data_IF_837972849243
#
_entry.id   IF_837972849243
#
_cell.length_a   1.000
_cell.length_b   1.000
_cell.length_c   1.000
_cell.angle_alpha   90.00
_cell.angle_beta   90.00
_cell.angle_gamma   90.00
#
_symmetry.space_group_name_H-M   'P 1'
#
loop_
_entity.id
_entity.type
_entity.pdbx_description
1 polymer ?
#
# COMPACT_ATOMS: atom_id res chain seq x y z
N UNK A 1 0.30 3.03 -26.58
CA UNK A 1 -0.30 2.59 -25.59
C UNK A 1 0.59 2.51 -24.76
N UNK A 2 1.61 2.01 -24.73
CA UNK A 2 3.02 1.87 -24.21
C UNK A 2 2.79 3.47 -22.71
N UNK A 3 2.66 4.61 -23.16
CA UNK A 3 2.61 6.02 -22.25
C UNK A 3 1.68 5.62 -21.39
N UNK A 4 0.33 5.50 -21.64
CA UNK A 4 -1.08 5.68 -20.99
C UNK A 4 -0.87 4.14 -19.70
N UNK A 5 -0.51 2.90 -20.39
CA UNK A 5 0.03 1.71 -19.20
C UNK A 5 1.21 2.25 -18.03
N UNK A 6 2.03 3.23 -18.61
CA UNK A 6 2.93 3.81 -17.74
C UNK A 6 2.13 4.50 -16.57
N UNK A 7 1.32 5.41 -17.04
CA UNK A 7 0.59 6.14 -16.23
C UNK A 7 0.07 5.52 -15.23
N UNK A 8 -1.13 4.49 -15.84
CA UNK A 8 -1.45 3.83 -14.67
C UNK A 8 -0.63 3.01 -13.59
N UNK A 9 0.36 2.54 -13.82
CA UNK A 9 1.36 1.55 -13.14
C UNK A 9 1.91 2.58 -11.98
N UNK A 10 2.25 3.93 -12.48
CA UNK A 10 2.14 5.37 -11.29
C UNK A 10 1.44 5.44 -10.72
N UNK A 11 0.57 5.46 -11.24
CA UNK A 11 -1.12 5.98 -10.67
C UNK A 11 -1.53 4.72 -9.64
N UNK A 12 -1.10 3.43 -9.72
CA UNK A 12 -1.62 2.16 -8.67
C UNK A 12 -0.46 2.64 -8.10
N UNK A 13 0.52 2.78 -7.75
CA UNK A 13 1.52 2.63 -6.89
C UNK A 13 1.21 3.90 -5.72
N UNK A 14 0.72 5.19 -7.12
CA UNK A 14 0.47 5.97 -5.60
C UNK A 14 -0.91 5.91 -4.69
N UNK A 15 -1.90 5.59 -5.06
CA UNK A 15 -2.99 4.89 -4.45
C UNK A 15 -2.86 3.45 -3.71
N UNK A 16 -1.57 2.65 -3.66
CA UNK A 16 -1.60 2.10 -2.95
C UNK A 16 -0.47 2.44 -1.61
N UNK A 17 0.44 3.45 -1.65
CA UNK A 17 1.47 3.92 -0.52
C UNK A 17 0.57 4.82 -0.20
N UNK A 18 -0.69 5.71 -0.50
CA UNK A 18 -1.82 6.28 0.32
C UNK A 18 -2.48 5.70 1.54
N UNK A 19 -3.02 4.53 0.88
CA UNK A 19 -3.71 3.34 1.78
C UNK A 19 -3.07 2.72 2.81
N UNK A 20 -1.62 2.79 2.08
CA UNK A 20 -0.39 2.26 3.07
C UNK A 20 -0.45 3.50 5.15
N UNK A 21 -0.61 4.97 4.32
CA UNK A 21 -0.46 5.68 5.07
C UNK A 21 -1.53 5.53 6.00
N UNK A 22 -2.70 5.90 5.05
CA UNK A 22 -3.59 5.27 6.12
C UNK A 22 -3.75 4.71 7.20
N UNK A 23 -3.48 3.40 7.00
CA UNK A 23 -3.61 2.00 7.59
C UNK A 23 -2.33 2.50 8.52
N UNK A 24 -1.18 3.22 8.42
CA UNK A 24 -0.01 3.17 9.65
C UNK A 24 -0.81 4.37 10.63
N UNK A 25 -1.36 5.25 10.12
CA UNK A 25 -1.90 6.60 10.94
C UNK A 25 -3.00 6.04 11.65
N UNK A 26 -4.06 5.13 11.20
CA UNK A 26 -5.15 4.21 12.10
C UNK A 26 -4.02 3.14 13.14
N UNK A 27 -2.99 2.78 12.61
CA UNK A 27 -2.30 2.26 13.71
C UNK A 27 -1.39 3.01 14.93
N UNK A 28 -1.08 4.35 14.83
CA UNK A 28 -0.76 5.22 15.44
C UNK A 28 -1.68 6.10 16.21
N UNK A 29 -2.80 5.91 16.09
CA UNK A 29 -4.09 6.77 16.64
C UNK A 29 -4.46 5.81 17.48
N UNK A 30 -4.55 4.53 17.22
CA UNK A 30 -4.66 3.38 18.53
C UNK A 30 -3.62 2.51 19.15
N UNK A 31 -2.59 3.08 18.99
CA UNK A 31 -1.47 2.33 19.60
C UNK A 31 -1.86 2.13 21.05
N UNK A 32 -2.93 3.16 22.18
CA UNK A 32 -2.73 2.72 23.11
C UNK A 32 -4.64 1.93 23.35
N UNK A 33 -5.38 1.83 22.43
CA UNK A 33 -7.03 1.41 22.69
C UNK A 33 -6.62 0.14 23.19
N UNK A 34 -6.99 -0.06 24.00
CA UNK A 34 -7.14 -1.43 25.38
C UNK A 34 -8.51 -2.35 25.01
N UNK A 35 -9.55 -1.64 24.05
CA UNK A 35 -10.75 -1.75 24.23
C UNK A 35 -11.26 -1.68 22.73
N UNK A 36 -11.81 -2.89 21.94
CA UNK A 36 -12.58 -2.47 20.41
C UNK A 36 -13.72 -2.72 20.25
N UNK A 37 -14.75 -2.53 19.73
CA UNK A 37 -15.96 -2.99 19.03
C UNK A 37 -16.17 -4.63 19.40
N UNK A 38 -15.35 -5.14 18.77
CA UNK A 38 -14.91 -6.66 19.09
C UNK A 38 -14.41 -7.28 20.14
N UNK A 39 -14.59 -6.43 21.19
CA UNK A 39 -13.62 -6.51 22.29
C UNK A 39 -12.27 -6.97 22.00
N UNK A 40 -11.57 -6.61 23.37
CA UNK A 40 -9.83 -6.88 23.67
C UNK A 40 -9.31 -5.72 22.58
N UNK A 41 -7.96 -5.88 22.87
CA UNK A 41 -7.35 -4.50 22.75
C UNK A 41 -7.16 -4.33 20.69
N UNK A 42 -6.71 -3.30 20.65
CA UNK A 42 -6.48 -3.00 18.82
C UNK A 42 -5.54 -3.71 18.27
N UNK A 43 -5.18 -4.37 17.50
CA UNK A 43 -4.96 -5.44 16.48
C UNK A 43 -4.04 -4.56 15.38
N UNK A 44 -2.68 -4.70 15.49
CA UNK A 44 -2.01 -4.17 14.21
C UNK A 44 -2.38 -4.01 13.23
N UNK A 45 -2.58 -3.20 12.05
CA UNK A 45 -3.40 -3.44 10.37
C UNK A 45 -2.09 -3.84 9.63
N UNK A 46 -1.91 -4.26 8.58
CA UNK A 46 -1.10 -4.51 7.47
C UNK A 46 -1.59 -4.40 6.03
N UNK A 47 -0.91 -4.06 5.14
CA UNK A 47 -1.19 -3.58 3.97
C UNK A 47 -0.51 -4.61 3.23
N UNK A 48 -0.86 -5.88 2.74
CA UNK A 48 -0.46 -6.74 1.66
C UNK A 48 -0.49 -6.16 -0.13
N UNK A 49 0.17 -5.99 -0.44
CA UNK A 49 0.47 -5.85 -2.30
C UNK A 49 0.80 -7.11 -2.77
N UNK A 50 0.07 -6.67 -4.25
CA UNK A 50 0.12 -7.56 -5.30
C UNK A 50 0.47 -6.79 -6.20
N UNK A 51 1.06 -7.70 -7.15
CA UNK A 51 1.24 -7.13 -8.34
C UNK A 51 0.84 -7.19 -9.72
N UNK A 52 -0.54 -6.11 -10.14
CA UNK A 52 -1.63 -6.24 -11.07
C UNK A 52 -0.92 -6.55 -12.35
N UNK A 53 -1.06 -7.67 -12.62
CA UNK A 53 -0.39 -8.41 -14.12
C UNK A 53 -0.76 -9.75 -13.86
N UNK A 54 -1.97 -10.03 -13.38
CA UNK A 54 -2.51 -11.71 -12.87
C UNK A 54 -1.59 -12.84 -13.97
N UNK A 55 -2.19 -13.60 -13.29
CA UNK A 55 -1.44 -15.28 -13.72
C UNK A 55 -2.90 -15.12 -14.99
N UNK A 56 -1.88 -15.18 -16.47
CA UNK A 56 -2.85 -15.17 -17.60
C UNK A 56 -3.03 -16.47 -17.56
N UNK A 57 -4.39 -17.18 -17.37
CA UNK A 57 -4.92 -18.54 -17.35
C UNK A 57 -4.01 -19.63 -18.30
N UNK A 58 -3.49 -20.60 -18.07
CA UNK A 58 -2.89 -21.54 -19.52
C UNK A 58 -3.69 -21.15 -20.29
N UNK A 59 -4.49 -21.38 -20.91
CA UNK A 59 -5.14 -20.65 -22.22
C UNK A 59 -4.99 -19.54 -22.62
N UNK A 60 -4.38 -18.31 -22.19
CA UNK A 60 -4.21 -16.74 -22.25
C UNK A 60 -3.19 -16.82 -22.40
N UNK A 61 -2.14 -17.64 -21.69
CA UNK A 61 -0.96 -17.95 -21.94
C UNK A 61 -0.25 -18.40 -23.50
N UNK A 62 -0.93 -19.87 -24.03
CA UNK A 62 -0.88 -20.39 -25.26
C UNK A 62 -1.14 -19.31 -26.43
N UNK A 63 -2.45 -18.76 -26.15
CA UNK A 63 -2.93 -17.76 -27.02
C UNK A 63 -2.10 -16.63 -27.35
N UNK A 64 -1.70 -15.81 -26.09
CA UNK A 64 -0.77 -14.77 -26.53
C UNK A 64 0.92 -15.16 -27.32
N UNK A 65 1.43 -16.41 -26.69
CA UNK A 65 2.43 -16.74 -27.88
C UNK A 65 2.06 -16.98 -29.28
N UNK A 66 0.79 -17.60 -29.41
CA UNK A 66 0.41 -18.08 -30.80
C UNK A 66 -0.02 -16.29 -31.42
N UNK A 67 0.26 -15.49 -30.96
CA UNK A 67 -0.12 -13.98 -31.42
C UNK A 67 1.24 -13.34 -31.78
N UNK A 68 1.90 -14.15 -30.87
CA UNK A 68 3.43 -13.60 -30.59
C UNK A 68 3.47 -12.12 -29.97
N UNK A 69 2.26 -11.94 -29.20
CA UNK A 69 2.06 -10.93 -27.62
C UNK A 69 3.95 -11.34 -27.18
N UNK A 70 4.11 -10.49 -26.77
CA UNK A 70 5.38 -10.17 -25.24
C UNK A 70 4.23 -10.31 -24.30
N UNK A 71 5.05 -11.01 -23.54
CA UNK A 71 4.45 -11.12 -22.17
C UNK A 71 3.84 -9.63 -21.63
N UNK A 72 3.12 -8.96 -21.77
CA UNK A 72 2.59 -8.23 -20.80
C UNK A 72 2.93 -7.43 -19.74
N UNK A 73 3.84 -7.09 -19.64
CA UNK A 73 4.66 -6.15 -18.48
C UNK A 73 3.45 -6.40 -17.18
N UNK A 74 3.43 -6.41 -15.92
CA UNK A 74 2.74 -6.45 -14.91
C UNK A 74 2.14 -4.97 -14.82
N UNK A 75 0.78 -4.65 -14.36
CA UNK A 75 0.06 -3.09 -15.19
C UNK A 75 0.34 -2.63 -13.65
N UNK A 76 1.06 -2.88 -13.03
CA UNK A 76 1.14 -2.14 -11.42
C UNK A 76 1.15 -2.75 -10.18
N UNK A 77 0.51 -2.33 -9.02
CA UNK A 77 0.35 -2.45 -7.76
C UNK A 77 -1.25 -2.35 -7.57
N UNK A 78 -1.69 -3.50 -7.01
CA UNK A 78 -2.99 -3.35 -6.13
C UNK A 78 -2.74 -4.32 -4.26
N UNK A 79 -3.69 -3.58 -4.03
CA UNK A 79 -3.81 -3.84 -2.36
C UNK A 79 -4.87 -5.11 -2.49
N UNK A 80 -4.51 -5.90 -2.11
CA UNK A 80 -5.33 -7.10 -1.95
C UNK A 80 -6.56 -7.54 -0.69
N UNK A 81 -5.48 -7.10 0.13
CA UNK A 81 -5.44 -7.29 1.54
C UNK A 81 -5.62 -6.19 2.49
N UNK A 82 -5.97 -6.14 3.74
CA UNK A 82 -5.55 -5.70 5.13
C UNK A 82 -5.72 -6.44 6.12
N UNK A 83 -4.31 -6.88 6.31
CA UNK A 83 -4.14 -7.95 7.08
C UNK A 83 -4.29 -7.74 8.84
N UNK A 84 -4.47 -8.29 9.81
CA UNK A 84 -4.23 -7.98 10.88
C UNK A 84 -2.79 -8.73 11.21
N UNK A 85 -2.06 -8.33 12.47
CA UNK A 85 -0.80 -8.75 12.86
C UNK A 85 -1.15 -9.68 13.75
N UNK A 86 -0.78 -11.10 13.40
CA UNK A 86 -0.57 -12.45 14.25
C UNK A 86 -0.09 -12.24 15.61
N UNK A 87 0.51 -11.28 15.56
CA UNK A 87 2.04 -11.16 16.82
C UNK A 87 1.04 -10.88 18.01
N UNK A 88 1.41 -11.51 19.29
CA UNK A 88 1.00 -11.12 20.29
C UNK A 88 0.95 -9.82 21.17
N UNK A 89 -0.29 -9.40 21.96
CA UNK A 89 -0.27 -8.31 22.38
C UNK A 89 1.23 -8.16 23.85
N UNK A 90 1.11 -6.78 23.89
CA UNK A 90 1.95 -6.23 24.78
C UNK A 90 1.15 -6.01 26.50
N UNK A 91 2.11 -7.20 27.03
CA UNK A 91 1.39 -7.22 28.51
C UNK A 91 1.98 -5.56 29.15
N UNK A 92 1.21 -4.83 30.10
CA UNK A 92 1.57 -4.26 30.99
C UNK A 92 1.20 -3.68 32.29
N UNK A 93 1.84 -3.51 33.38
CA UNK A 93 1.46 -3.91 34.23
C UNK A 93 0.75 -2.55 34.91
N UNK A 94 -0.50 -2.66 34.88
CA UNK A 94 -1.58 -1.55 36.01
C UNK A 94 -2.48 -1.77 36.29
N UNK A 95 -2.40 -2.30 37.32
CA UNK A 95 -3.77 -2.42 38.76
C UNK A 95 -4.91 -1.66 38.47
N UNK A 96 -4.44 -0.58 38.34
CA UNK A 96 -5.45 0.76 38.20
C UNK A 96 -6.14 1.18 37.01
N UNK A 97 -6.13 0.29 35.74
CA UNK A 97 -7.00 -0.12 35.12
C UNK A 97 -8.08 -0.72 34.82
N UNK A 98 -9.18 0.31 34.68
CA UNK A 98 -10.64 -1.10 34.34
C UNK A 98 -10.57 -2.19 33.62
N UNK A 99 -9.85 -1.94 32.41
CA UNK A 99 -9.20 -3.42 31.37
C UNK A 99 -8.18 -4.05 32.32
N UNK A 100 -7.90 -4.31 33.12
CA UNK A 100 -6.62 -4.81 34.05
C UNK A 100 -7.50 -6.71 33.98
N UNK A 101 -6.55 -7.88 34.36
CA UNK A 101 -6.96 -8.84 34.62
C UNK A 101 -6.64 -9.19 35.94
N UNK A 102 -7.33 -10.21 36.61
CA UNK A 102 -6.83 -10.12 37.89
C UNK A 102 -5.02 -10.72 38.46
N UNK A 103 -4.59 -10.52 37.62
CA UNK A 103 -2.98 -10.79 37.80
C UNK A 103 -2.55 -8.95 37.45
N UNK A 104 -3.42 -7.97 37.14
CA UNK A 104 -2.71 -6.34 37.22
C UNK A 104 -2.39 -6.07 36.02
N UNK A 105 -2.36 -6.89 34.87
CA UNK A 105 -1.58 -6.90 33.77
C UNK A 105 -3.29 -6.33 32.70
N UNK A 106 -2.55 -5.47 31.93
CA UNK A 106 -3.46 -5.24 30.67
C UNK A 106 -2.83 -5.16 29.26
N UNK A 107 -3.77 -5.95 28.84
CA UNK A 107 -3.08 -6.11 26.88
C UNK A 107 -3.25 -5.05 26.28
N UNK A 108 -1.92 -4.40 25.62
CA UNK A 108 -2.03 -3.19 24.96
C UNK A 108 -1.53 -3.66 23.19
N UNK A 109 -2.52 -3.03 22.64
CA UNK A 109 -2.17 -2.85 21.24
C UNK A 109 -0.56 -3.96 20.81
N UNK A 110 -0.17 -4.47 19.72
CA UNK A 110 1.06 -5.08 19.13
C UNK A 110 1.51 -4.18 18.15
N UNK A 111 1.05 -2.94 18.74
CA UNK A 111 2.30 -1.57 17.90
C UNK A 111 2.81 -0.96 18.49
N UNK A 112 3.97 -0.74 17.23
CA UNK A 112 5.26 0.00 17.55
C UNK A 112 5.42 1.33 17.02
N UNK A 113 5.32 2.83 18.01
CA UNK A 113 5.20 4.30 17.70
C UNK A 113 6.25 4.07 16.49
N UNK A 114 7.92 3.44 16.90
CA UNK A 114 8.64 4.12 16.00
C UNK A 114 9.04 3.28 14.68
N UNK A 115 8.54 1.90 15.13
CA UNK A 115 8.07 1.44 13.70
C UNK A 115 6.90 1.71 12.94
N UNK A 116 6.17 2.20 12.85
CA UNK A 116 5.07 2.73 12.17
C UNK A 116 5.48 3.91 11.82
N UNK A 117 6.68 5.30 12.73
CA UNK A 117 6.76 6.24 12.12
C UNK A 117 8.13 6.25 11.08
N UNK A 118 8.72 4.76 10.94
CA UNK A 118 9.85 4.62 9.90
C UNK A 118 8.89 4.03 8.91
N UNK A 119 8.11 3.34 8.81
CA UNK A 119 7.46 2.42 7.58
C UNK A 119 6.57 4.02 7.32
N UNK A 120 5.98 4.74 7.99
CA UNK A 120 5.38 5.97 7.41
C UNK A 120 6.21 7.02 6.16
N UNK A 121 7.40 7.16 7.18
CA UNK A 121 8.11 7.90 6.29
C UNK A 121 8.85 7.20 5.00
N UNK A 122 8.50 6.29 5.19
CA UNK A 122 9.32 4.98 3.89
C UNK A 122 8.21 4.97 2.82
N UNK A 123 7.03 4.98 3.57
CA UNK A 123 5.71 5.25 2.65
C UNK A 123 6.20 6.58 1.46
N UNK A 124 5.55 7.49 2.79
CA UNK A 124 5.87 9.09 2.25
C UNK A 124 6.63 9.17 1.00
N UNK A 125 8.00 8.83 1.32
CA UNK A 125 9.02 8.97 0.59
C UNK A 125 8.64 8.52 -0.68
N UNK A 126 8.32 6.88 -0.75
CA UNK A 126 7.82 5.87 -1.88
C UNK A 126 6.52 7.18 -2.87
N UNK A 127 5.63 7.64 -2.27
CA UNK A 127 4.85 7.85 -2.85
C UNK A 127 5.25 9.27 -3.43
N UNK A 128 6.13 10.05 -2.86
CA UNK A 128 6.86 11.14 -3.52
C UNK A 128 8.16 10.88 -4.90
N UNK A 129 8.20 9.37 -4.53
CA UNK A 129 9.13 9.07 -6.13
C UNK A 129 7.86 8.82 -7.17
N UNK A 130 6.77 8.41 -6.38
CA UNK A 130 5.89 8.37 -7.70
C UNK A 130 5.22 9.74 -8.37
N UNK A 131 5.07 10.41 -7.09
CA UNK A 131 4.42 11.76 -8.05
C UNK A 131 5.84 12.40 -8.98
N UNK A 132 6.67 11.89 -8.42
CA UNK A 132 7.96 12.66 -9.40
C UNK A 132 7.85 11.88 -10.56
N UNK A 133 7.76 10.70 -10.46
CA UNK A 133 7.90 9.80 -11.96
C UNK A 133 6.62 10.38 -12.45
N UNK A 134 5.42 10.61 -12.22
CA UNK A 134 4.27 10.79 -12.60
C UNK A 134 4.18 12.40 -13.65
N UNK A 135 4.99 13.28 -12.79
CA UNK A 135 5.53 14.44 -13.57
C UNK A 135 6.33 14.48 -14.66
N UNK A 136 7.34 13.84 -14.44
CA UNK A 136 8.30 12.95 -15.78
C UNK A 136 7.48 12.77 -17.06
N UNK A 137 6.86 11.43 -17.00
CA UNK A 137 5.53 10.85 -18.03
C UNK A 137 4.61 11.99 -18.58
N UNK A 138 4.21 12.76 -17.63
CA UNK A 138 3.11 13.84 -17.93
C UNK A 138 4.08 15.16 -18.84
N UNK A 139 5.81 15.46 -18.53
CA UNK A 139 6.24 16.45 -19.07
C UNK A 139 6.68 15.76 -20.61
N UNK A 140 6.86 14.18 -20.79
CA UNK A 140 7.59 13.64 -21.81
C UNK A 140 6.35 13.79 -22.96
N UNK A 141 4.92 13.48 -22.42
CA UNK A 141 3.79 13.68 -23.08
C UNK A 141 3.73 15.15 -23.78
N UNK A 142 3.76 16.15 -23.17
CA UNK A 142 3.71 17.41 -23.52
C UNK A 142 4.46 17.94 -25.04
N UNK A 143 6.22 17.38 -24.51
CA UNK A 143 7.05 17.23 -25.59
C UNK A 143 6.47 16.73 -26.81
N UNK A 144 6.04 15.55 -26.48
CA UNK A 144 5.48 14.56 -28.22
C UNK A 144 4.09 15.21 -28.73
N UNK A 145 3.65 15.78 -28.06
CA UNK A 145 2.47 16.39 -28.65
C UNK A 145 2.53 18.37 -28.93
N UNK A 146 3.65 18.89 -28.39
CA UNK A 146 4.01 19.90 -28.88
C UNK A 146 5.46 19.40 -30.62
N UNK A 147 6.25 18.87 -30.36
CA UNK A 147 6.84 18.36 -31.49
C UNK A 147 5.55 18.44 -32.38
N UNK A 148 4.91 17.56 -32.43
CA UNK A 148 3.75 17.08 -33.40
C UNK A 148 2.95 18.07 -34.00
N UNK A 149 2.90 19.28 -33.08
CA UNK A 149 2.19 20.28 -33.48
C UNK A 149 2.89 21.15 -34.74
N UNK A 150 4.03 21.34 -34.64
CA UNK A 150 4.94 22.57 -35.06
C UNK A 150 5.56 21.65 -36.46
N UNK A 151 5.31 20.42 -36.67
CA UNK A 151 5.65 19.44 -38.31
C UNK A 151 4.14 19.86 -38.59
N UNK A 152 3.16 20.47 -38.68
CA UNK A 152 2.01 20.99 -39.09
C UNK A 152 1.75 22.01 -39.65
N UNK A 153 2.60 22.93 -39.51
CA UNK A 153 2.63 24.28 -39.95
C UNK A 153 3.77 24.51 -40.85
#
# INVERSE_FOLDING_TARGET
MAFLSSMNIVGSGMTAQQLRLDVISENITNQNTTRTEGGGPYRRKIVVFEAEGGERSPFQQVMARIRGEESSAPGGVRVTEIAENPSDFKLMYDPTNPDANADGYVEMPNVDLVKEMADAMAASQAYSANVTAFNVLKQVCLLYTSDAADDLT
#
